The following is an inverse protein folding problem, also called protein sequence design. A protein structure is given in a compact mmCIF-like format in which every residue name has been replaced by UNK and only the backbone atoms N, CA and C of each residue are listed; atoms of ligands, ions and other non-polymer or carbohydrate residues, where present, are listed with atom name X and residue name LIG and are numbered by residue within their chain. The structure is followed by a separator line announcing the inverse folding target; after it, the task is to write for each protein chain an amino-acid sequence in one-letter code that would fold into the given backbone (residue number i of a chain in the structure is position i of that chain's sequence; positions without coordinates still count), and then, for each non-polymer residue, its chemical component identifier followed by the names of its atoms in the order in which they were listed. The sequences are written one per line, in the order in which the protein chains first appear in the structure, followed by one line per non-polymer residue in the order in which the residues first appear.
data_IF_743651372350
#
_entry.id   IF_743651372350
#
_cell.length_a   1.000
_cell.length_b   1.000
_cell.length_c   1.000
_cell.angle_alpha   90.00
_cell.angle_beta   90.00
_cell.angle_gamma   90.00
#
_symmetry.space_group_name_H-M   'P 1'
#
loop_
_entity.id
_entity.type
_entity.pdbx_description
1 polymer ?
#
# COMPACT_ATOMS: atom_id res chain seq x y z
N UNK A 1 -25.35 -38.98 5.22
CA UNK A 1 -24.46 -37.49 4.86
C UNK A 1 -24.00 -37.27 6.22
N UNK A 2 -22.82 -36.99 6.43
CA UNK A 2 -21.87 -36.70 7.21
C UNK A 2 -22.43 -35.21 7.26
N UNK A 3 -22.64 -34.73 8.34
CA UNK A 3 -22.81 -33.14 8.48
C UNK A 3 -21.02 -32.88 8.84
N UNK A 4 -20.25 -32.13 8.22
CA UNK A 4 -19.36 -31.76 8.16
C UNK A 4 -19.28 -30.90 9.24
N UNK A 5 -19.12 -31.25 10.31
CA UNK A 5 -19.05 -30.70 11.76
C UNK A 5 -17.51 -29.58 11.78
N UNK A 6 -16.37 -29.94 10.50
CA UNK A 6 -15.92 -29.08 10.19
C UNK A 6 -15.72 -27.74 9.97
N UNK A 7 -16.80 -27.31 9.22
CA UNK A 7 -17.08 -26.33 8.78
C UNK A 7 -17.34 -25.34 9.83
N UNK A 8 -18.33 -25.20 10.52
CA UNK A 8 -18.79 -24.46 11.16
C UNK A 8 -17.40 -24.25 12.27
N UNK A 9 -16.37 -25.06 12.98
CA UNK A 9 -14.94 -24.68 13.37
C UNK A 9 -14.09 -23.67 12.82
N UNK A 10 -14.20 -23.70 11.45
CA UNK A 10 -12.95 -22.70 10.54
C UNK A 10 -13.89 -21.68 10.38
N UNK A 11 -15.25 -21.37 9.76
CA UNK A 11 -15.94 -19.99 9.88
C UNK A 11 -16.05 -19.33 10.60
N UNK A 12 -16.42 -20.01 12.17
CA UNK A 12 -16.49 -18.54 13.11
C UNK A 12 -15.00 -17.90 13.54
N UNK A 13 -14.01 -18.40 13.40
CA UNK A 13 -12.89 -17.41 13.93
C UNK A 13 -12.54 -16.46 12.46
N UNK A 14 -13.28 -16.80 11.08
CA UNK A 14 -13.29 -15.91 10.12
C UNK A 14 -14.09 -14.94 9.85
N UNK A 15 -15.06 -15.34 10.30
CA UNK A 15 -16.33 -14.84 9.59
C UNK A 15 -16.61 -13.50 11.04
N UNK A 16 -16.32 -13.95 12.69
CA UNK A 16 -16.12 -12.84 13.87
C UNK A 16 -15.20 -12.54 14.30
N UNK A 17 -14.09 -13.41 14.54
CA UNK A 17 -12.97 -12.56 15.27
C UNK A 17 -11.95 -11.99 13.94
N UNK A 18 -11.88 -12.14 12.78
CA UNK A 18 -10.89 -11.25 12.41
C UNK A 18 -12.00 -9.90 11.97
N UNK A 19 -13.25 -10.05 11.63
CA UNK A 19 -13.69 -8.34 11.38
C UNK A 19 -13.88 -7.84 13.02
N UNK A 20 -13.65 -8.22 13.83
CA UNK A 20 -13.45 -7.75 15.08
C UNK A 20 -12.31 -7.33 15.45
N UNK A 21 -11.11 -8.13 14.74
CA UNK A 21 -9.62 -7.69 14.88
C UNK A 21 -9.64 -6.41 14.05
N UNK A 22 -10.05 -6.36 12.61
CA UNK A 22 -9.99 -5.89 11.86
C UNK A 22 -10.74 -4.18 12.25
N UNK A 23 -11.63 -4.32 12.80
CA UNK A 23 -12.35 -2.90 13.16
C UNK A 23 -11.44 -2.22 14.52
N UNK A 24 -10.32 -3.15 15.25
CA UNK A 24 -9.67 -2.20 16.52
C UNK A 24 -8.94 -1.63 15.56
N UNK A 25 -7.98 -2.32 14.55
CA UNK A 25 -7.17 -2.12 13.55
C UNK A 25 -7.20 -0.59 12.97
N UNK A 26 -8.33 -0.59 12.18
CA UNK A 26 -8.98 0.29 11.37
C UNK A 26 -9.27 1.79 12.65
N UNK A 27 -9.77 1.33 13.76
CA UNK A 27 -9.69 2.28 14.51
C UNK A 27 -8.73 3.01 15.06
N UNK A 28 -7.65 2.36 15.70
CA UNK A 28 -6.60 2.87 15.78
C UNK A 28 -5.64 3.07 15.27
N UNK A 29 -5.76 2.83 13.96
CA UNK A 29 -5.35 3.25 12.13
C UNK A 29 -5.95 5.02 12.10
N UNK A 30 -7.15 4.87 12.33
CA UNK A 30 -7.52 6.40 11.77
C UNK A 30 -7.35 7.59 13.13
N UNK A 31 -7.47 6.78 14.57
CA UNK A 31 -7.23 7.76 15.40
C UNK A 31 -5.83 8.14 14.81
N UNK A 32 -4.66 7.39 14.89
CA UNK A 32 -3.19 8.03 14.84
C UNK A 32 -3.42 8.69 13.96
N UNK A 33 -3.63 8.52 12.55
CA UNK A 33 -3.92 9.30 11.07
C UNK A 33 -4.05 10.99 11.62
N UNK A 34 -5.33 10.22 12.39
CA UNK A 34 -6.17 11.92 12.69
C UNK A 34 -4.97 12.42 13.61
N UNK A 35 -4.64 12.24 14.57
CA UNK A 35 -4.20 12.63 15.65
C UNK A 35 -2.74 13.45 15.13
N UNK A 36 -1.79 12.37 13.86
CA UNK A 36 -0.96 13.04 13.29
C UNK A 36 -1.04 14.21 12.34
N UNK A 37 -2.36 14.28 11.43
CA UNK A 37 -3.07 15.37 10.81
C UNK A 37 -3.09 16.87 11.79
N UNK A 38 -3.90 16.38 12.74
CA UNK A 38 -4.35 17.49 13.77
C UNK A 38 -3.08 17.95 14.00
N UNK A 39 -1.85 17.34 15.00
CA UNK A 39 -0.51 17.84 15.06
C UNK A 39 0.40 18.63 14.06
N UNK A 40 0.38 18.19 12.77
CA UNK A 40 1.25 18.90 11.57
C UNK A 40 0.32 20.16 11.24
N UNK A 41 -0.93 20.28 10.94
CA UNK A 41 -1.97 21.39 10.66
C UNK A 41 -1.95 22.45 12.09
N UNK A 42 -2.30 22.16 13.51
CA UNK A 42 -2.30 22.97 14.56
C UNK A 42 -1.02 22.96 14.95
N UNK A 43 0.05 22.85 14.79
CA UNK A 43 1.67 23.11 14.95
C UNK A 43 1.53 24.78 14.08
N UNK A 44 1.92 25.87 14.59
CA UNK A 44 1.86 27.35 14.54
C UNK A 44 3.75 27.41 14.20
N UNK A 45 4.28 27.14 13.59
CA UNK A 45 5.20 26.97 13.28
C UNK A 45 5.08 27.36 11.82
N UNK A 46 4.30 27.81 11.04
CA UNK A 46 4.32 28.14 9.60
C UNK A 46 5.76 28.39 9.18
N UNK A 47 6.74 28.79 9.72
CA UNK A 47 8.15 29.17 8.85
C UNK A 47 8.96 28.16 9.60
N UNK A 48 8.55 26.52 9.55
CA UNK A 48 9.75 25.83 9.37
C UNK A 48 9.15 24.45 8.92
N UNK A 49 8.38 24.75 7.77
CA UNK A 49 7.59 23.48 7.21
C UNK A 49 8.30 23.42 5.82
N UNK A 50 9.06 21.82 6.43
CA UNK A 50 10.19 21.44 5.39
C UNK A 50 9.29 20.28 4.56
N UNK A 51 9.92 20.06 3.63
CA UNK A 51 9.81 18.53 2.37
C UNK A 51 8.95 17.22 3.34
N UNK A 52 10.00 16.91 4.49
CA UNK A 52 9.52 16.39 5.06
C UNK A 52 8.10 16.09 6.35
N UNK A 53 7.91 17.45 6.43
CA UNK A 53 6.24 17.51 6.90
C UNK A 53 4.99 17.56 5.26
N UNK A 54 5.42 17.58 4.62
CA UNK A 54 4.07 16.75 3.36
C UNK A 54 4.87 15.71 3.58
N UNK A 55 5.93 14.95 3.41
CA UNK A 55 5.66 13.25 2.68
C UNK A 55 4.79 13.03 4.34
N UNK A 56 5.15 13.14 5.58
CA UNK A 56 4.68 13.18 6.76
C UNK A 56 2.70 13.41 6.65
N UNK A 57 2.46 14.28 5.52
CA UNK A 57 1.01 14.93 4.78
C UNK A 57 0.52 13.29 4.28
N UNK A 58 1.23 12.75 3.42
CA UNK A 58 1.31 12.04 2.10
C UNK A 58 0.99 10.90 2.97
N UNK A 59 1.67 10.47 3.92
CA UNK A 59 1.71 8.77 4.72
C UNK A 59 -0.09 8.77 5.21
N UNK A 60 -0.07 10.12 6.34
CA UNK A 60 -1.44 10.44 6.70
C UNK A 60 -2.58 10.05 5.85
N UNK A 61 -2.43 10.46 4.29
CA UNK A 61 -3.68 10.34 3.39
C UNK A 61 -3.74 9.11 2.44
N UNK A 62 -2.47 8.50 2.61
CA UNK A 62 -2.44 7.49 2.29
C UNK A 62 -2.64 5.56 3.11
N UNK A 63 -2.48 6.39 4.38
CA UNK A 63 -2.58 5.50 5.81
C UNK A 63 -4.54 5.43 5.92
N UNK A 64 -5.00 6.64 5.48
CA UNK A 64 -6.40 6.75 5.77
C UNK A 64 -7.07 5.98 4.55
N UNK A 65 -6.56 6.56 3.54
CA UNK A 65 -7.58 5.86 1.99
C UNK A 65 -7.27 3.95 2.64
N UNK A 66 -6.22 3.90 2.69
CA UNK A 66 -5.71 2.71 3.16
C UNK A 66 -6.94 1.68 3.57
N UNK A 67 -7.36 2.76 4.93
CA UNK A 67 -7.92 1.76 6.13
C UNK A 67 -9.07 2.15 5.84
N UNK A 68 -9.99 2.81 5.47
CA UNK A 68 -10.53 3.13 4.36
C UNK A 68 -11.89 1.82 3.89
N UNK A 69 -10.46 2.09 2.47
CA UNK A 69 -10.78 0.77 1.57
C UNK A 69 -10.90 -0.46 2.56
N UNK A 70 -9.67 -0.97 3.31
CA UNK A 70 -9.25 -2.36 3.40
C UNK A 70 -10.54 -2.37 4.42
N UNK A 71 -10.63 -1.66 5.41
CA UNK A 71 -11.67 -1.52 6.09
C UNK A 71 -13.08 -2.76 5.73
N UNK A 72 -13.50 -1.12 4.65
CA UNK A 72 -14.87 -1.47 3.58
C UNK A 72 -14.45 -2.84 3.11
N UNK A 73 -13.76 -3.49 2.53
CA UNK A 73 -13.40 -4.34 1.78
C UNK A 73 -13.51 -5.73 2.68
N UNK A 74 -12.62 -5.81 3.63
CA UNK A 74 -12.91 -6.56 4.80
C UNK A 74 -13.78 -6.97 5.28
N UNK A 75 -14.82 -5.99 6.10
CA UNK A 75 -16.34 -5.81 6.18
C UNK A 75 -17.05 -6.70 5.25
N UNK A 76 -16.99 -6.15 4.33
CA UNK A 76 -18.03 -6.84 2.80
C UNK A 76 -17.25 -8.30 2.91
N UNK A 77 -16.06 -8.36 2.97
CA UNK A 77 -15.75 -9.61 2.59
C UNK A 77 -16.18 -11.02 3.95
N UNK A 78 -16.11 -10.87 4.45
CA UNK A 78 -16.09 -11.33 6.23
C UNK A 78 -17.10 -11.69 6.64
N UNK A 79 -18.08 -10.42 6.78
CA UNK A 79 -19.65 -10.62 7.29
C UNK A 79 -20.32 -11.28 6.55
N UNK A 80 -21.81 -12.16 6.58
CA UNK A 80 -22.48 -12.03 6.21
C UNK A 80 -23.47 -11.16 4.91
N UNK A 81 -22.70 -9.84 5.08
CA UNK A 81 -23.15 -8.82 3.86
C UNK A 81 -22.64 -9.64 2.64
N UNK A 82 -21.28 -10.33 2.63
CA UNK A 82 -20.85 -10.68 1.16
C UNK A 82 -21.46 -11.23 0.54
N UNK A 83 -22.45 -12.40 0.85
CA UNK A 83 -23.60 -12.94 0.11
C UNK A 83 -25.00 -12.45 -0.69
N UNK A 84 -25.14 -11.97 0.53
CA UNK A 84 -25.68 -10.45 0.25
C UNK A 84 -25.64 -9.62 -0.60
N UNK A 85 -23.97 -9.12 -0.94
CA UNK A 85 -23.29 -8.07 -1.86
C UNK A 85 -23.26 -8.58 -3.26
N UNK A 86 -22.90 -9.66 -3.55
CA UNK A 86 -22.72 -10.83 -4.45
C UNK A 86 -24.28 -10.82 -5.07
N UNK A 87 -25.17 -11.32 -3.74
CA UNK A 87 -26.66 -12.29 -5.14
C UNK A 87 -27.35 -10.43 -5.07
N UNK A 88 -27.02 -9.46 -4.81
CA UNK A 88 -27.90 -8.19 -4.83
C UNK A 88 -27.63 -6.81 -5.64
N UNK A 89 -26.28 -6.88 -5.65
CA UNK A 89 -25.55 -5.88 -6.47
C UNK A 89 -25.04 -6.68 -7.91
N UNK A 90 -25.76 -6.64 -8.85
CA UNK A 90 -24.92 -7.50 -10.17
C UNK A 90 -23.79 -7.39 -10.34
N UNK A 91 -23.31 -9.05 -11.18
CA UNK A 91 -22.27 -9.18 -11.68
C UNK A 91 -21.16 -7.91 -11.88
N UNK A 92 -21.83 -6.89 -12.50
CA UNK A 92 -21.07 -5.68 -13.48
C UNK A 92 -20.27 -5.36 -12.32
N UNK A 93 -21.13 -4.48 -10.74
CA UNK A 93 -21.12 -4.02 -9.97
C UNK A 93 -19.75 -4.82 -9.58
N UNK A 94 -19.85 -5.88 -8.90
CA UNK A 94 -18.89 -6.47 -8.59
C UNK A 94 -17.57 -6.62 -9.04
N UNK A 95 -17.55 -6.87 -10.65
CA UNK A 95 -16.42 -7.17 -11.50
C UNK A 95 -15.46 -5.52 -11.65
N UNK A 96 -16.47 -4.30 -11.30
CA UNK A 96 -16.23 -3.02 -11.32
C UNK A 96 -15.10 -2.97 -10.00
N UNK A 97 -16.19 -3.12 -9.20
CA UNK A 97 -15.44 -2.88 -7.56
C UNK A 97 -14.05 -3.49 -7.72
N UNK A 98 -13.88 -5.07 -7.75
CA UNK A 98 -13.16 -5.67 -7.68
C UNK A 98 -11.69 -4.89 -8.24
N UNK A 99 -11.91 -4.38 -9.45
CA UNK A 99 -11.26 -3.50 -10.53
C UNK A 99 -10.43 -2.49 -9.81
N UNK A 100 -11.37 -1.51 -9.18
CA UNK A 100 -11.09 -0.69 -8.83
C UNK A 100 -10.59 -0.85 -7.26
N UNK A 101 -10.61 -1.96 -6.38
CA UNK A 101 -9.45 -2.14 -4.88
C UNK A 101 -8.83 -2.85 -5.16
N UNK A 102 -8.40 -3.56 -6.32
CA UNK A 102 -7.49 -3.98 -6.57
C UNK A 102 -6.06 -2.79 -6.67
N UNK A 103 -6.30 -1.82 -7.59
CA UNK A 103 -6.01 -1.36 -8.36
C UNK A 103 -5.61 0.25 -7.36
N UNK A 104 -6.31 0.68 -6.63
CA UNK A 104 -6.19 1.52 -5.37
C UNK A 104 -5.41 0.82 -4.18
N UNK A 105 -5.48 -0.06 -3.73
CA UNK A 105 -4.63 -0.83 -2.40
C UNK A 105 -3.33 -1.09 -3.40
N UNK A 106 -3.38 -1.29 -4.43
CA UNK A 106 -1.86 -1.51 -4.99
C UNK A 106 -1.40 -0.17 -5.14
N UNK A 107 -2.09 0.87 -5.50
CA UNK A 107 -1.62 2.03 -5.27
C UNK A 107 -1.04 2.53 -4.45
N UNK A 108 -1.66 2.53 -3.34
CA UNK A 108 -1.34 2.61 -2.18
C UNK A 108 -0.10 1.98 -1.28
N UNK A 109 0.04 0.75 -1.79
CA UNK A 109 1.04 0.18 -1.19
C UNK A 109 2.55 1.00 -1.75
N UNK A 110 2.52 1.26 -3.02
CA UNK A 110 3.43 2.23 -3.79
C UNK A 110 3.98 3.07 -3.44
N UNK A 111 2.69 3.96 -3.08
CA UNK A 111 3.05 5.29 -2.45
C UNK A 111 3.31 5.18 -1.10
N UNK A 112 2.72 4.43 -0.41
CA UNK A 112 3.42 3.92 1.31
C UNK A 112 5.33 3.67 0.36
N UNK A 113 5.54 2.52 0.13
CA UNK A 113 6.60 2.53 0.42
C UNK A 113 7.80 3.47 -0.53
N UNK A 114 7.42 3.90 -1.75
CA UNK A 114 8.11 4.95 -2.03
C UNK A 114 8.32 6.56 -1.28
N UNK A 115 7.11 6.81 -0.50
CA UNK A 115 7.07 7.72 0.71
C UNK A 115 8.15 7.58 1.53
N UNK A 116 7.79 6.13 2.18
CA UNK A 116 9.40 5.97 2.81
C UNK A 116 11.19 5.83 2.60
N UNK A 117 11.16 5.35 1.26
CA UNK A 117 12.36 6.32 0.61
C UNK A 117 12.62 7.20 0.69
N UNK A 118 11.76 8.17 -0.19
CA UNK A 118 12.05 9.88 0.21
C UNK A 118 12.05 10.14 1.39
N UNK A 119 11.70 9.54 2.80
CA UNK A 119 11.49 9.96 4.52
C UNK A 119 12.92 9.74 4.47
N UNK A 120 13.47 8.71 4.10
CA UNK A 120 14.97 7.96 4.22
C UNK A 120 15.91 9.30 3.88
N UNK A 121 15.76 9.47 2.52
CA UNK A 121 16.83 10.16 1.50
C UNK A 121 16.54 11.75 2.46
N UNK A 122 15.34 12.30 2.75
CA UNK A 122 15.55 13.40 3.52
C UNK A 122 16.34 13.85 4.53
N UNK A 123 16.38 12.68 5.35
CA UNK A 123 17.16 12.29 6.50
C UNK A 123 18.41 12.38 6.16
N UNK A 124 19.13 11.78 5.05
CA UNK A 124 20.33 11.34 4.88
C UNK A 124 20.89 13.41 4.27
N UNK A 125 19.80 13.15 3.85
CA UNK A 125 20.66 14.89 2.98
C UNK A 125 20.41 16.00 4.11
N UNK A 126 20.10 15.62 5.23
CA UNK A 126 20.26 17.11 5.98
C UNK A 126 21.40 17.51 6.47
N UNK A 127 22.07 17.26 6.48
CA UNK A 127 23.69 17.22 6.46
C UNK A 127 24.62 18.25 5.40
N UNK A 128 24.10 17.68 4.37
CA UNK A 128 24.44 18.45 3.56
C UNK A 128 24.16 19.62 2.30
N UNK A 129 25.44 20.57 2.69
CA UNK A 129 25.21 22.53 2.10
C UNK A 129 24.35 22.06 0.78
N UNK A 130 25.19 21.20 -0.35
CA UNK A 130 24.72 21.12 -1.51
C UNK A 130 23.54 20.53 -2.24
N UNK A 131 23.17 20.21 -0.72
CA UNK A 131 21.34 19.50 -1.30
C UNK A 131 20.42 20.06 -0.54
N UNK A 132 20.30 21.20 0.03
CA UNK A 132 19.36 22.07 0.51
C UNK A 132 18.13 22.32 0.38
N UNK A 133 18.07 22.59 -1.30
CA UNK A 133 17.40 22.69 -2.25
C UNK A 133 16.12 21.76 -2.01
N UNK A 134 16.78 20.27 -2.10
CA UNK A 134 15.47 19.15 -1.82
C UNK A 134 15.01 19.02 -0.81
N UNK A 135 15.30 20.06 0.25
CA UNK A 135 14.44 19.84 1.67
C UNK A 135 13.55 20.97 1.70
N UNK A 136 13.12 21.73 0.63
CA UNK A 136 12.22 22.69 1.01
C UNK A 136 10.67 22.24 0.94
N UNK A 137 9.76 23.05 1.52
CA UNK A 137 8.40 22.72 0.94
C UNK A 137 7.71 22.74 -0.32
N UNK A 138 8.12 23.65 -1.40
CA UNK A 138 7.49 23.10 -2.91
C UNK A 138 8.35 22.07 -3.26
N UNK A 139 9.71 21.43 -2.88
CA UNK A 139 10.19 20.56 -3.40
C UNK A 139 9.33 19.16 -2.79
N UNK A 140 8.88 19.35 -1.92
CA UNK A 140 8.08 17.84 -1.28
C UNK A 140 6.75 17.87 -2.08
N UNK A 141 6.40 18.59 -2.35
CA UNK A 141 5.13 18.93 -3.30
C UNK A 141 5.44 18.56 -4.33
N UNK A 142 6.12 18.67 -5.39
CA UNK A 142 6.47 18.16 -6.51
C UNK A 142 7.08 16.83 -6.48
N UNK A 143 7.66 16.48 -5.82
CA UNK A 143 8.42 15.27 -5.57
C UNK A 143 6.83 14.32 -5.35
N UNK A 144 5.92 15.12 -4.77
CA UNK A 144 4.44 13.76 -4.01
C UNK A 144 3.54 13.68 -5.30
N UNK A 145 3.53 14.63 -5.74
CA UNK A 145 2.87 15.20 -7.48
C UNK A 145 3.27 14.23 -8.10
N UNK A 146 4.71 14.20 -8.62
CA UNK A 146 5.36 13.26 -9.56
C UNK A 146 5.11 11.98 -9.02
N UNK A 147 4.82 11.72 -8.07
CA UNK A 147 5.01 10.60 -7.73
C UNK A 147 4.06 9.58 -7.47
N UNK A 148 2.79 10.18 -6.96
CA UNK A 148 1.19 10.01 -7.18
C UNK A 148 1.49 9.88 -8.87
N UNK A 149 1.53 10.90 -9.70
CA UNK A 149 1.44 10.48 -11.12
C UNK A 149 1.91 9.34 -12.00
N UNK A 150 3.15 9.14 -11.18
CA UNK A 150 3.93 8.14 -12.12
C UNK A 150 3.42 6.52 -11.50
N UNK A 151 2.85 6.37 -10.09
CA UNK A 151 1.84 5.08 -9.60
C UNK A 151 1.16 5.08 -10.21
N UNK A 152 0.20 6.25 -10.17
CA UNK A 152 -1.08 5.98 -10.99
C UNK A 152 -1.16 5.01 -12.32
N UNK A 153 0.04 6.47 -13.45
CA UNK A 153 0.47 5.64 -14.42
C UNK A 153 0.55 4.46 -14.59
N UNK A 154 1.66 3.69 -13.96
CA UNK A 154 2.41 2.86 -14.24
C UNK A 154 1.25 1.61 -14.00
N UNK A 155 0.35 1.73 -13.03
CA UNK A 155 -0.61 0.35 -12.32
C UNK A 155 -1.61 0.21 -13.43
N UNK A 156 -1.87 1.30 -14.31
CA UNK A 156 -3.00 1.30 -14.97
C UNK A 156 -3.37 -0.41 -15.84
N UNK A 157 -2.02 -0.64 -16.11
CA UNK A 157 -2.87 -1.99 -16.71
C UNK A 157 -3.05 -3.25 -15.46
N UNK A 158 -3.38 -2.76 -14.82
CA UNK A 158 -4.15 -3.99 -13.71
C UNK A 158 -5.74 -3.45 -13.63
N UNK A 159 -5.99 -2.63 -14.37
CA UNK A 159 -7.86 -2.05 -15.00
C UNK A 159 -8.02 -3.29 -15.92
N UNK A 160 -7.02 -3.67 -16.60
CA UNK A 160 -7.52 -4.33 -17.85
C UNK A 160 -7.52 -5.62 -17.63
N UNK A 161 -6.74 -6.13 -16.51
CA UNK A 161 -6.99 -7.79 -15.87
C UNK A 161 -8.57 -8.18 -15.55
N UNK A 162 -8.91 -9.56 -16.05
CA UNK A 162 -10.11 -9.61 -15.26
C UNK A 162 -10.09 -10.31 -14.32
N UNK A 163 -10.85 -9.24 -13.38
CA UNK A 163 -10.59 -9.93 -11.74
C UNK A 163 -11.86 -10.59 -11.35
N UNK A 164 -12.33 -11.64 -10.55
CA UNK A 164 -13.51 -11.76 -10.31
C UNK A 164 -13.88 -12.05 -8.65
N UNK A 165 -14.73 -11.65 -8.35
CA UNK A 165 -15.27 -12.27 -6.66
C UNK A 165 -15.36 -13.50 -6.52
N UNK A 166 -14.26 -14.49 -5.89
CA UNK A 166 -14.05 -15.84 -5.61
C UNK A 166 -14.96 -16.20 -4.51
N UNK A 167 -16.01 -17.18 -4.56
CA UNK A 167 -16.26 -17.32 -3.22
C UNK A 167 -15.67 -18.33 -2.54
N UNK A 168 -15.42 -18.54 -1.01
CA UNK A 168 -13.99 -19.31 -0.35
C UNK A 168 -15.26 -20.63 0.23
N UNK A 169 -14.72 -21.49 1.01
CA UNK A 169 -15.23 -22.52 1.36
C UNK A 169 -15.61 -22.31 2.75
N UNK A 170 -15.69 -21.08 3.29
CA UNK A 170 -15.98 -20.35 4.67
C UNK A 170 -17.15 -19.34 4.68
N UNK A 171 -17.66 -19.24 3.16
CA UNK A 171 -18.45 -17.92 3.23
C UNK A 171 -18.31 -16.71 3.02
N UNK A 172 -16.93 -16.28 3.08
CA UNK A 172 -16.30 -15.40 2.67
C UNK A 172 -16.15 -15.10 1.17
N UNK A 173 -16.33 -13.76 0.30
CA UNK A 173 -15.97 -13.20 -0.86
C UNK A 173 -14.22 -12.67 -0.92
N UNK A 174 -13.59 -12.96 -1.84
CA UNK A 174 -12.39 -11.78 -2.22
C UNK A 174 -12.38 -11.51 -3.52
N UNK A 175 -12.09 -10.97 -4.08
CA UNK A 175 -11.36 -10.37 -5.60
C UNK A 175 -10.27 -10.94 -6.20
N UNK A 176 -10.13 -12.35 -7.28
CA UNK A 176 -8.96 -12.83 -7.20
C UNK A 176 -8.83 -12.46 -8.78
N UNK A 177 -8.09 -12.41 -9.14
CA UNK A 177 -7.37 -12.70 -10.61
C UNK A 177 -8.04 -14.07 -11.64
N UNK A 178 -8.79 -13.97 -12.28
CA UNK A 178 -9.09 -15.08 -13.31
C UNK A 178 -8.76 -16.30 -13.61
N UNK A 179 -8.83 -17.29 -13.06
CA UNK A 179 -7.54 -18.52 -12.98
C UNK A 179 -7.55 -18.95 -14.47
N UNK A 180 -8.59 -18.69 -15.59
CA UNK A 180 -8.87 -19.21 -16.36
C UNK A 180 -7.66 -18.28 -17.65
N UNK A 181 -7.38 -17.15 -16.92
CA UNK A 181 -6.19 -15.92 -17.98
C UNK A 181 -5.06 -16.75 -17.50
N UNK A 182 -4.85 -17.21 -16.28
CA UNK A 182 -3.95 -18.13 -15.77
C UNK A 182 -3.53 -19.10 -16.57
N UNK A 183 -4.02 -20.11 -16.35
CA UNK A 183 -4.63 -21.56 -16.95
C UNK A 183 -4.14 -21.18 -18.63
N UNK A 184 -4.94 -20.74 -19.59
CA UNK A 184 -4.41 -20.49 -20.76
C UNK A 184 -3.16 -19.87 -21.23
N UNK A 185 -2.83 -19.42 -20.25
CA UNK A 185 -1.04 -19.35 -19.73
C UNK A 185 -0.34 -20.44 -19.79
N UNK A 186 -0.59 -21.43 -19.37
CA UNK A 186 0.01 -22.79 -19.14
C UNK A 186 0.40 -23.39 -20.51
N UNK A 187 -1.02 -22.85 -21.49
CA UNK A 187 -1.06 -23.76 -22.95
C UNK A 187 0.42 -22.62 -23.59
N UNK A 188 0.31 -21.67 -23.62
CA UNK A 188 1.19 -20.47 -23.55
C UNK A 188 3.09 -20.61 -23.56
N UNK A 189 2.74 -20.89 -22.29
CA UNK A 189 3.87 -21.54 -21.84
C UNK A 189 4.58 -22.76 -22.23
N UNK A 190 3.85 -23.65 -22.97
CA UNK A 190 4.59 -24.72 -24.05
C UNK A 190 4.59 -24.20 -24.96
N UNK A 191 4.49 -22.90 -25.64
CA UNK A 191 4.63 -22.31 -26.95
C UNK A 191 5.90 -21.02 -26.60
N UNK A 192 6.51 -21.23 -25.61
CA UNK A 192 7.80 -20.40 -25.60
C UNK A 192 7.56 -18.54 -25.88
N UNK A 193 6.42 -18.60 -26.29
CA UNK A 193 5.80 -16.72 -26.00
C UNK A 193 5.67 -16.33 -24.68
N UNK A 194 7.05 -15.32 -24.20
CA UNK A 194 6.74 -14.68 -22.95
C UNK A 194 5.28 -13.83 -22.74
N UNK A 195 4.57 -14.35 -21.66
CA UNK A 195 3.87 -13.77 -21.50
C UNK A 195 3.62 -12.71 -20.51
N UNK A 196 3.22 -11.63 -21.16
CA UNK A 196 2.81 -10.05 -21.24
C UNK A 196 2.89 -9.83 -19.15
N UNK A 197 1.87 -10.94 -18.87
CA UNK A 197 1.22 -10.74 -17.34
C UNK A 197 2.01 -11.60 -16.33
N UNK A 198 3.14 -12.02 -17.01
CA UNK A 198 4.19 -12.42 -16.10
C UNK A 198 5.07 -11.63 -15.84
N UNK A 199 5.70 -11.07 -16.96
CA UNK A 199 6.41 -9.42 -16.94
C UNK A 199 5.55 -8.21 -16.40
N UNK A 200 4.36 -8.27 -16.51
CA UNK A 200 4.08 -7.29 -14.91
C UNK A 200 4.09 -8.05 -14.04
N UNK A 201 3.76 -8.94 -13.67
CA UNK A 201 4.22 -9.25 -12.12
C UNK A 201 5.04 -9.45 -11.52
N UNK A 202 6.12 -9.58 -12.43
CA UNK A 202 7.59 -9.11 -12.58
C UNK A 202 8.37 -8.04 -12.19
N UNK A 203 7.72 -7.40 -12.89
CA UNK A 203 7.96 -5.61 -12.90
C UNK A 203 6.76 -4.96 -11.44
N UNK A 204 5.87 -5.54 -11.42
CA UNK A 204 4.90 -4.76 -10.38
C UNK A 204 5.93 -5.37 -8.64
N UNK A 205 6.22 -6.76 -8.61
CA UNK A 205 7.33 -6.95 -7.65
C UNK A 205 8.75 -6.47 -7.61
N UNK A 206 9.64 -6.18 -8.41
CA UNK A 206 10.49 -5.45 -8.33
C UNK A 206 10.23 -3.94 -7.89
N UNK A 207 9.61 -3.21 -8.56
CA UNK A 207 9.64 -1.72 -8.52
C UNK A 207 8.80 -1.67 -7.38
N UNK A 208 7.55 -2.37 -6.89
CA UNK A 208 6.77 -2.72 -5.43
C UNK A 208 7.34 -2.58 -4.38
N UNK A 209 8.13 -3.46 -4.40
CA UNK A 209 8.80 -4.16 -3.09
C UNK A 209 10.29 -4.00 -3.12
N UNK A 210 11.17 -4.89 -4.50
CA UNK A 210 12.50 -5.37 -4.08
C UNK A 210 13.19 -3.66 -4.27
N UNK A 211 12.96 -3.00 -5.04
CA UNK A 211 13.60 -1.74 -4.75
C UNK A 211 13.31 -0.81 -4.04
N UNK A 212 12.04 -0.53 -3.67
CA UNK A 212 11.94 0.18 -2.67
C UNK A 212 12.50 -0.23 -1.05
N UNK A 213 12.50 -1.70 -1.24
CA UNK A 213 13.10 -2.17 0.58
C UNK A 213 14.91 -1.83 0.27
N UNK A 214 15.30 -2.41 -1.15
CA UNK A 214 16.69 -1.81 -1.25
C UNK A 214 17.49 -0.62 -1.12
N UNK A 215 16.34 0.33 -1.73
CA UNK A 215 16.91 1.96 -1.51
C UNK A 215 16.78 2.02 -0.45
N UNK A 216 15.69 2.00 0.60
CA UNK A 216 15.39 1.60 1.99
C UNK A 216 16.49 1.48 2.84
N UNK A 217 17.56 0.21 2.76
CA UNK A 217 18.37 -0.04 3.65
C UNK A 217 19.01 0.54 3.02
N UNK A 218 20.03 0.83 1.80
CA UNK A 218 21.12 1.75 1.00
C UNK A 218 20.70 2.76 1.58
N UNK A 219 20.01 3.89 1.79
CA UNK A 219 19.38 4.76 2.47
C UNK A 219 20.43 4.72 4.30
N UNK A 220 20.07 3.52 4.92
CA UNK A 220 19.85 3.61 5.91
C UNK A 220 21.25 3.19 6.55
N UNK A 221 22.29 2.68 5.21
CA UNK A 221 23.50 2.21 5.62
C UNK A 221 24.55 3.80 5.71
N UNK A 222 24.20 4.14 4.48
CA UNK A 222 24.50 5.26 4.35
C UNK A 222 24.50 6.06 5.01
N UNK A 223 23.24 6.67 5.87
CA UNK A 223 22.78 7.54 7.34
C UNK A 223 24.32 7.22 8.26
N UNK A 224 23.88 5.64 8.67
CA UNK A 224 24.87 5.27 9.62
C UNK A 224 26.51 5.36 9.43
N UNK A 225 26.90 5.85 8.11
CA UNK A 225 28.49 6.25 7.88
C UNK A 225 28.46 7.86 7.95
N UNK A 226 26.86 8.48 6.98
CA UNK A 226 27.19 9.97 7.39
C UNK A 226 27.33 10.73 8.99
N UNK A 227 26.27 9.90 9.57
CA UNK A 227 26.75 10.10 11.47
C UNK A 227 27.88 9.26 12.27
N UNK A 228 28.66 8.63 11.31
CA UNK A 228 29.48 8.46 12.29
C UNK A 228 31.11 9.38 12.13
N UNK A 229 30.76 10.52 12.11
CA UNK A 229 31.63 11.50 12.22
C UNK A 229 32.60 11.48 13.68
N UNK A 230 33.55 11.33 13.40
CA UNK A 230 34.17 11.24 15.16
C UNK A 230 33.70 12.51 15.81
N UNK A 231 33.25 12.08 17.35
CA UNK A 231 33.40 13.71 18.41
C UNK A 231 34.73 13.96 17.84
N UNK A 232 35.28 15.41 17.29
CA UNK A 232 36.30 15.86 16.77
C UNK A 232 36.23 16.49 18.87
N UNK A 233 37.22 16.08 19.85
CA UNK A 233 37.22 16.49 21.13
C UNK A 233 37.57 18.42 20.69
N UNK A 234 36.89 19.01 20.87
CA UNK A 234 36.77 19.96 20.84
C UNK A 234 37.43 21.05 21.81
N UNK A 235 38.37 19.88 22.87
CA UNK A 235 39.89 20.03 23.72
C UNK A 235 40.91 19.31 22.98
N UNK A 236 41.67 20.20 22.16
CA UNK A 236 43.11 19.62 22.72
C UNK A 236 43.86 20.86 21.36
N UNK A 237 44.41 21.65 22.31
CA UNK A 237 45.38 23.16 21.70
C UNK A 237 44.71 23.93 21.47
#
# INVERSE_FOLDING_TARGET
MASNELFPQIAYPIRVILPIVYTFISTFALIGNTLNFYSLCVSTDRYSRKSIHVLIWNLIIEGTIWTLIFYTVKMVSYADLGEHFALNNGRWLNNSWCKSEMYILRIMDFLLAYTIVFLCLDRCVKKHKCCYGIRRFITGICILISLWLAVCYALIPILFFNQQLKSFNYGSYECVYNDTQINELNWLNLQNVQLPIKTIYLLDFMFGNALPIFLMILLLIMRFFIYRKPKTNKYKT
#
